data_IF_048416144683
#
_entry.id   IF_048416144683
#
_cell.length_a   1.000
_cell.length_b   1.000
_cell.length_c   1.000
_cell.angle_alpha   90.00
_cell.angle_beta   90.00
_cell.angle_gamma   90.00
#
_symmetry.space_group_name_H-M   'P 1'
#
loop_
_entity.id
_entity.type
_entity.pdbx_description
1 polymer ?
#
# COMPACT_ATOMS: atom_id res chain seq x y z
N UNK A 1 -44.53 20.25 -37.30
CA UNK A 1 -43.93 20.01 -35.94
C UNK A 1 -44.09 21.29 -35.34
N UNK A 2 -43.92 22.65 -36.05
CA UNK A 2 -44.16 23.62 -34.98
C UNK A 2 -45.48 24.02 -34.33
N UNK A 3 -46.47 23.71 -35.32
CA UNK A 3 -48.12 23.86 -34.92
C UNK A 3 -48.36 22.66 -33.41
N UNK A 4 -47.60 21.77 -33.59
CA UNK A 4 -47.88 20.60 -32.55
C UNK A 4 -47.45 21.54 -30.84
N UNK A 5 -45.99 21.59 -31.34
CA UNK A 5 -45.54 22.82 -30.32
C UNK A 5 -45.95 23.82 -29.89
N UNK A 6 -47.12 24.04 -30.02
CA UNK A 6 -48.21 25.40 -29.53
C UNK A 6 -49.14 25.41 -28.96
N UNK A 7 -49.56 24.20 -29.42
CA UNK A 7 -51.16 23.91 -29.21
C UNK A 7 -50.64 22.76 -28.16
N UNK A 8 -49.68 22.08 -27.80
CA UNK A 8 -49.50 21.32 -26.79
C UNK A 8 -48.54 21.72 -26.04
N UNK A 9 -48.03 23.26 -25.67
CA UNK A 9 -46.71 23.75 -24.87
C UNK A 9 -47.45 23.43 -23.20
N UNK A 10 -48.43 23.59 -22.71
CA UNK A 10 -48.24 23.22 -21.36
C UNK A 10 -48.09 21.62 -20.67
N UNK A 11 -48.79 20.32 -21.78
CA UNK A 11 -48.16 19.19 -21.85
C UNK A 11 -46.90 18.92 -21.88
N UNK A 12 -46.27 19.51 -22.65
CA UNK A 12 -44.58 19.23 -23.16
C UNK A 12 -43.91 19.73 -21.91
N UNK A 13 -44.56 20.67 -21.16
CA UNK A 13 -43.82 21.68 -20.17
C UNK A 13 -44.13 20.39 -18.85
N UNK A 14 -45.14 20.27 -18.52
CA UNK A 14 -45.36 19.56 -17.38
C UNK A 14 -44.87 17.92 -17.88
N UNK A 15 -44.91 17.62 -18.76
CA UNK A 15 -43.92 16.25 -19.03
C UNK A 15 -42.46 16.28 -19.35
N UNK A 16 -41.93 17.66 -19.52
CA UNK A 16 -40.41 17.61 -19.47
C UNK A 16 -40.05 18.25 -18.14
N UNK A 17 -41.27 18.65 -16.95
CA UNK A 17 -40.73 18.95 -15.72
C UNK A 17 -40.53 17.67 -15.27
N UNK A 18 -41.64 16.66 -15.42
CA UNK A 18 -41.81 15.19 -14.57
C UNK A 18 -40.47 14.47 -15.33
N UNK A 19 -39.84 15.14 -16.30
CA UNK A 19 -38.62 13.89 -16.98
C UNK A 19 -37.46 14.09 -16.04
N UNK A 20 -37.75 15.63 -16.05
CA UNK A 20 -35.99 15.97 -15.06
C UNK A 20 -36.51 15.67 -13.69
N UNK A 21 -37.53 15.57 -12.89
CA UNK A 21 -37.42 15.42 -11.92
C UNK A 21 -37.36 13.68 -11.57
N UNK A 22 -37.90 13.11 -12.41
CA UNK A 22 -37.32 11.41 -12.34
C UNK A 22 -36.16 11.16 -12.44
N UNK A 23 -34.75 11.85 -13.46
CA UNK A 23 -34.09 12.06 -13.82
C UNK A 23 -32.81 12.06 -12.64
N UNK A 24 -33.47 13.21 -11.88
CA UNK A 24 -33.01 13.98 -10.42
C UNK A 24 -32.97 13.07 -9.69
N UNK A 25 -33.97 12.11 -9.38
CA UNK A 25 -34.44 10.79 -8.18
C UNK A 25 -33.92 9.72 -8.79
N UNK A 26 -33.24 9.41 -10.31
CA UNK A 26 -32.41 8.59 -10.78
C UNK A 26 -31.06 8.62 -10.11
N UNK A 27 -30.71 9.59 -10.53
CA UNK A 27 -29.68 9.83 -10.40
C UNK A 27 -29.27 9.79 -8.90
N UNK A 28 -29.92 10.50 -8.23
CA UNK A 28 -29.42 10.12 -5.94
C UNK A 28 -29.18 8.85 -5.96
N UNK A 29 -29.89 7.95 -6.56
CA UNK A 29 -29.93 6.56 -6.67
C UNK A 29 -28.87 5.95 -7.03
N UNK A 30 -28.26 6.82 -7.58
CA UNK A 30 -27.15 5.63 -8.20
C UNK A 30 -25.95 5.49 -7.49
N UNK A 31 -25.28 4.53 -7.27
CA UNK A 31 -24.29 3.88 -6.90
C UNK A 31 -23.18 3.70 -7.66
N UNK A 32 -22.38 4.12 -7.74
CA UNK A 32 -20.80 3.64 -8.01
C UNK A 32 -20.09 2.34 -7.52
N UNK A 33 -20.92 1.27 -8.03
CA UNK A 33 -19.96 -0.10 -7.91
C UNK A 33 -18.77 0.33 -8.24
N UNK A 34 -17.52 0.19 -7.71
CA UNK A 34 -15.93 -0.08 -8.46
C UNK A 34 -15.85 -1.73 -7.81
N UNK A 35 -16.34 -2.57 -7.46
CA UNK A 35 -16.13 -4.09 -7.04
C UNK A 35 -15.63 -4.93 -8.61
N UNK A 36 -14.49 -5.00 -8.42
CA UNK A 36 -13.97 -5.82 -9.47
C UNK A 36 -14.81 -7.41 -9.46
N UNK A 37 -15.24 -7.93 -8.39
CA UNK A 37 -15.75 -9.46 -8.11
C UNK A 37 -16.89 -9.11 -9.45
N UNK A 38 -17.74 -7.89 -8.61
CA UNK A 38 -19.15 -8.03 -9.38
C UNK A 38 -19.42 -7.85 -10.96
N UNK A 39 -18.39 -7.66 -11.32
CA UNK A 39 -18.26 -7.72 -12.98
C UNK A 39 -18.90 -9.28 -13.17
N UNK A 40 -18.45 -10.26 -12.61
CA UNK A 40 -18.77 -11.30 -12.79
C UNK A 40 -20.02 -11.97 -12.46
N UNK A 41 -20.66 -12.88 -12.87
CA UNK A 41 -21.92 -13.26 -13.09
C UNK A 41 -22.28 -14.02 -11.26
N UNK A 42 -22.56 -14.14 -10.32
CA UNK A 42 -22.87 -14.45 -8.97
C UNK A 42 -23.00 -16.01 -8.86
N UNK A 43 -23.12 -16.87 -10.02
CA UNK A 43 -23.33 -17.92 -10.41
C UNK A 43 -21.86 -18.92 -10.63
N UNK A 44 -20.89 -18.25 -11.31
CA UNK A 44 -20.16 -18.69 -11.84
C UNK A 44 -18.94 -19.17 -10.83
N UNK A 45 -18.42 -19.80 -11.25
CA UNK A 45 -17.11 -20.76 -10.83
C UNK A 45 -16.22 -19.18 -9.77
N UNK A 46 -15.63 -18.34 -11.38
CA UNK A 46 -15.09 -17.23 -11.23
C UNK A 46 -14.97 -16.31 -9.66
N UNK A 47 -16.66 -16.17 -10.16
CA UNK A 47 -17.37 -14.90 -9.03
C UNK A 47 -16.78 -15.91 -7.46
N UNK A 48 -17.54 -17.19 -7.39
CA UNK A 48 -17.25 -17.77 -5.99
C UNK A 48 -15.98 -18.34 -5.64
N UNK A 49 -15.20 -18.16 -5.86
CA UNK A 49 -13.37 -18.19 -6.49
C UNK A 49 -12.55 -16.83 -6.04
N UNK A 50 -13.51 -15.93 -6.62
CA UNK A 50 -12.72 -14.50 -6.27
C UNK A 50 -13.24 -14.08 -4.94
N UNK A 51 -14.56 -14.74 -4.73
CA UNK A 51 -15.07 -13.92 -3.61
C UNK A 51 -14.67 -14.66 -2.08
N UNK A 52 -14.27 -16.18 -2.58
CA UNK A 52 -13.78 -16.95 -1.39
C UNK A 52 -12.24 -16.59 -0.98
N UNK A 53 -11.12 -15.87 -2.02
CA UNK A 53 -10.09 -14.96 -1.89
C UNK A 53 -10.37 -14.09 -1.12
N UNK A 54 -11.00 -12.79 -1.13
CA UNK A 54 -11.52 -11.92 -0.86
C UNK A 54 -11.88 -12.01 0.56
N UNK A 55 -12.81 -12.63 0.88
CA UNK A 55 -13.14 -12.73 2.70
C UNK A 55 -12.58 -14.01 3.63
N UNK A 56 -11.24 -14.48 2.45
CA UNK A 56 -10.83 -15.51 3.25
C UNK A 56 -8.85 -15.26 3.53
N UNK A 57 -8.44 -14.91 2.38
CA UNK A 57 -7.30 -14.50 2.33
C UNK A 57 -6.87 -12.70 2.60
N UNK A 58 -7.72 -11.88 2.64
CA UNK A 58 -8.15 -10.59 2.83
C UNK A 58 -7.92 -9.60 1.43
N UNK A 59 -8.66 -9.36 0.93
CA UNK A 59 -9.39 -9.19 -0.14
C UNK A 59 -8.59 -9.48 -1.45
N UNK A 60 -8.97 -8.99 -3.04
CA UNK A 60 -8.57 -9.28 -4.19
C UNK A 60 -7.83 -8.17 -4.77
N UNK A 61 -8.02 -6.77 -3.95
CA UNK A 61 -7.64 -5.47 -5.01
C UNK A 61 -5.99 -5.03 -4.15
N UNK A 62 -4.85 -5.64 -4.65
CA UNK A 62 -3.76 -4.46 -4.59
C UNK A 62 -3.65 -3.55 -4.43
N UNK A 63 -3.30 -2.71 -3.37
CA UNK A 63 -2.51 -1.58 -3.08
C UNK A 63 -1.11 -1.47 -2.79
N UNK A 64 -0.06 -1.01 -2.91
CA UNK A 64 0.98 -0.50 -2.44
C UNK A 64 1.06 0.61 -2.27
N UNK A 65 2.07 0.99 -0.83
CA UNK A 65 2.36 2.02 -0.20
C UNK A 65 4.21 2.50 -0.40
N UNK A 66 4.60 3.86 -0.83
CA UNK A 66 5.86 3.47 -0.41
C UNK A 66 6.19 4.99 0.12
N UNK A 67 7.18 4.80 1.19
CA UNK A 67 7.37 5.54 2.40
C UNK A 67 8.96 5.93 1.56
N UNK A 68 8.82 7.20 1.47
CA UNK A 68 9.83 7.69 1.46
C UNK A 68 10.77 8.75 2.44
N UNK A 69 12.02 8.39 2.43
CA UNK A 69 12.41 8.62 3.72
C UNK A 69 13.33 10.45 3.15
N UNK A 70 13.54 11.32 4.10
CA UNK A 70 14.36 12.37 4.19
C UNK A 70 15.71 11.93 3.68
N UNK A 71 16.70 12.01 2.96
CA UNK A 71 17.86 12.43 2.41
C UNK A 71 18.81 12.57 4.14
N UNK A 72 19.38 11.69 5.30
CA UNK A 72 19.94 12.51 6.19
C UNK A 72 21.11 13.29 5.03
N UNK A 73 21.42 14.30 5.38
CA UNK A 73 22.32 15.15 5.00
C UNK A 73 23.71 14.93 5.77
N UNK A 74 24.84 14.00 5.37
CA UNK A 74 25.51 14.15 5.60
C UNK A 74 26.08 15.54 6.09
N UNK A 75 26.34 15.73 7.53
CA UNK A 75 26.72 16.59 7.59
C UNK A 75 28.24 16.82 7.44
N UNK A 76 28.36 17.53 6.64
CA UNK A 76 30.50 17.34 6.78
C UNK A 76 30.73 17.74 7.37
N UNK A 77 31.42 16.95 7.96
CA UNK A 77 32.28 16.85 8.76
C UNK A 77 33.30 17.27 7.80
N UNK A 78 33.95 18.37 7.65
CA UNK A 78 35.11 18.68 6.80
C UNK A 78 36.86 18.20 7.86
N UNK A 79 36.91 16.90 7.47
CA UNK A 79 38.34 16.56 7.64
C UNK A 79 38.56 15.96 6.47
N UNK A 80 39.74 16.97 5.96
CA UNK A 80 40.91 16.51 5.03
C UNK A 80 41.72 15.74 5.56
N UNK A 81 41.57 14.34 5.31
CA UNK A 81 42.24 13.25 5.04
C UNK A 81 41.91 12.74 3.85
N UNK A 82 42.97 12.63 3.27
CA UNK A 82 43.53 11.44 1.70
C UNK A 82 43.54 10.63 2.36
N UNK A 83 42.78 9.64 1.98
CA UNK A 83 42.89 7.99 1.91
C UNK A 83 42.24 7.45 0.89
N UNK A 84 42.34 7.58 -0.45
CA UNK A 84 41.97 6.68 -1.66
C UNK A 84 41.84 5.05 -1.20
N UNK A 85 41.88 4.62 -0.49
CA UNK A 85 41.11 2.88 -0.83
C UNK A 85 40.13 2.34 -0.33
N UNK A 86 39.11 2.77 0.42
CA UNK A 86 37.97 2.49 1.22
C UNK A 86 36.52 2.07 0.29
N UNK A 87 36.43 2.50 -0.74
CA UNK A 87 35.46 2.78 -1.60
C UNK A 87 34.46 1.44 -1.34
N UNK A 88 34.96 0.02 -1.41
CA UNK A 88 33.96 -0.92 -0.83
C UNK A 88 33.56 -1.35 0.36
N UNK A 89 34.31 -0.89 1.09
CA UNK A 89 33.17 -0.78 2.37
C UNK A 89 32.44 0.37 2.94
N UNK A 90 32.12 1.52 2.19
CA UNK A 90 31.32 2.48 2.57
C UNK A 90 30.23 2.22 2.31
N UNK A 91 29.66 0.91 1.34
CA UNK A 91 28.19 0.79 0.47
C UNK A 91 27.97 -0.02 1.98
N UNK A 92 28.53 -1.00 2.30
CA UNK A 92 28.45 -1.93 3.40
C UNK A 92 28.13 -0.97 4.53
N UNK A 93 28.54 -0.16 4.93
CA UNK A 93 28.31 0.44 6.48
C UNK A 93 27.43 1.82 6.07
N UNK A 94 26.75 2.34 4.87
CA UNK A 94 25.67 2.63 4.63
C UNK A 94 24.22 1.58 4.37
N UNK A 95 24.80 0.66 4.22
CA UNK A 95 23.34 -0.47 3.97
C UNK A 95 23.16 -0.65 5.38
N UNK A 96 24.42 -0.90 6.36
CA UNK A 96 24.10 -1.24 8.22
C UNK A 96 23.63 -0.02 8.79
N UNK A 97 23.77 1.02 8.54
CA UNK A 97 23.00 2.45 9.28
C UNK A 97 22.11 2.74 8.50
N UNK A 98 21.50 1.98 7.32
CA UNK A 98 19.76 2.94 6.79
C UNK A 98 18.99 2.21 8.04
N UNK A 99 19.01 1.33 8.90
CA UNK A 99 18.00 0.72 9.75
C UNK A 99 18.06 1.33 11.25
N UNK A 100 17.14 2.85 10.83
CA UNK A 100 17.22 3.98 12.58
C UNK A 100 16.17 3.74 12.65
N UNK A 101 16.49 4.12 14.15
CA UNK A 101 14.93 4.02 14.66
C UNK A 101 13.77 4.61 14.48
N UNK A 102 13.60 5.90 13.87
CA UNK A 102 12.94 6.59 13.85
C UNK A 102 12.15 5.75 12.10
N UNK A 103 13.01 5.76 10.88
CA UNK A 103 12.75 4.59 10.04
C UNK A 103 11.75 3.30 10.79
N UNK A 104 12.18 2.59 11.35
CA UNK A 104 11.54 1.48 11.90
C UNK A 104 9.95 1.75 12.61
N UNK A 105 10.61 2.77 13.61
CA UNK A 105 8.92 2.85 14.21
C UNK A 105 7.58 3.54 12.86
N UNK A 106 8.32 4.38 12.32
CA UNK A 106 7.41 4.82 10.88
C UNK A 106 7.05 4.16 10.24
N UNK A 107 7.87 2.94 9.61
CA UNK A 107 7.20 1.68 9.16
C UNK A 107 6.15 0.77 9.79
N UNK A 108 6.38 0.70 11.04
CA UNK A 108 5.85 -0.10 12.10
C UNK A 108 4.08 0.59 12.48
N UNK A 109 4.37 2.16 12.51
CA UNK A 109 3.10 3.08 12.75
C UNK A 109 2.36 2.72 11.93
N UNK A 110 2.66 2.62 10.48
CA UNK A 110 1.69 3.02 9.11
C UNK A 110 1.47 1.60 8.88
N UNK A 111 2.32 0.56 9.58
CA UNK A 111 1.77 -0.95 8.88
C UNK A 111 0.59 -1.52 10.20
N UNK A 112 0.67 -0.67 11.39
CA UNK A 112 0.00 -1.15 12.56
C UNK A 112 -1.37 0.16 12.07
N UNK A 113 -1.05 1.04 12.05
CA UNK A 113 -2.44 1.49 11.38
C UNK A 113 -3.63 1.15 10.35
N UNK A 114 -3.13 0.94 8.97
CA UNK A 114 -3.27 0.05 7.96
C UNK A 114 -4.08 -0.97 8.27
N UNK A 115 -3.13 -2.10 9.00
CA UNK A 115 -3.72 -3.46 9.54
C UNK A 115 -5.32 -3.22 10.60
N UNK A 116 -5.13 -1.52 10.85
CA UNK A 116 -6.45 -1.58 11.61
C UNK A 116 -7.64 -1.40 11.19
N UNK A 117 -7.42 -1.11 10.02
CA UNK A 117 -8.59 -0.22 8.88
C UNK A 117 -9.85 -1.78 8.65
N UNK A 118 -10.99 -1.58 8.58
CA UNK A 118 -11.69 -2.67 8.38
C UNK A 118 -11.91 -2.78 7.15
N UNK A 119 -11.46 -2.01 6.37
CA UNK A 119 -11.59 -2.87 4.53
C UNK A 119 -9.95 -2.88 4.12
N UNK A 120 -8.91 -2.98 4.82
CA UNK A 120 -7.50 -3.12 4.83
C UNK A 120 -7.68 -5.36 5.14
N UNK A 121 -7.11 -6.29 4.42
CA UNK A 121 -7.54 -7.36 5.10
C UNK A 121 -6.08 -8.11 5.28
N UNK A 122 -5.11 -7.67 4.86
CA UNK A 122 -4.13 -8.15 5.09
C UNK A 122 -3.07 -7.37 4.21
N UNK A 123 -1.69 -6.54 5.73
CA UNK A 123 -0.62 -5.95 5.06
C UNK A 123 0.63 -6.34 5.36
N UNK A 124 1.16 -6.24 4.39
CA UNK A 124 3.00 -7.00 4.66
C UNK A 124 3.61 -5.58 4.29
N UNK A 125 4.95 -5.53 4.99
CA UNK A 125 6.00 -4.75 5.24
C UNK A 125 7.23 -5.48 5.97
N UNK A 126 8.14 -4.69 5.76
CA UNK A 126 9.26 -4.67 6.46
C UNK A 126 8.83 -5.17 8.37
N UNK A 127 8.17 -4.58 8.48
CA UNK A 127 7.30 -4.76 10.25
C UNK A 127 7.10 -6.09 10.11
N UNK A 128 6.45 -6.86 9.69
CA UNK A 128 6.35 -8.37 9.59
C UNK A 128 7.27 -9.15 9.40
N UNK A 129 8.26 -8.60 8.88
CA UNK A 129 9.80 -9.46 8.61
C UNK A 129 10.33 -9.55 10.23
N UNK A 130 10.29 -8.19 10.83
CA UNK A 130 10.86 -8.14 12.15
C UNK A 130 10.08 -8.73 13.04
N UNK A 131 8.67 -8.99 12.79
CA UNK A 131 7.91 -9.80 14.36
C UNK A 131 8.54 -10.75 14.04
N UNK A 132 7.93 -11.08 12.69
CA UNK A 132 8.87 -12.99 12.65
C UNK A 132 10.23 -13.18 13.85
N UNK A 133 11.14 -12.18 12.93
CA UNK A 133 12.75 -12.57 14.26
C UNK A 133 12.97 -11.52 15.10
N UNK A 134 11.63 -11.17 15.78
CA UNK A 134 11.58 -10.79 16.90
C UNK A 134 11.42 -12.01 18.20
N UNK A 135 9.88 -12.66 17.19
CA UNK A 135 9.56 -14.38 17.76
C UNK A 135 10.68 -15.31 17.82
N UNK A 136 11.47 -15.68 16.75
CA UNK A 136 12.60 -16.48 16.78
C UNK A 136 13.73 -16.03 17.46
N UNK A 137 13.52 -14.94 18.24
CA UNK A 137 14.22 -14.02 18.93
C UNK A 137 14.53 -13.98 20.95
N UNK A 138 13.62 -15.04 20.82
CA UNK A 138 12.18 -15.77 22.53
C UNK A 138 11.50 -14.27 22.61
N UNK A 139 11.02 -13.45 22.00
CA UNK A 139 10.15 -12.19 22.02
C UNK A 139 10.91 -11.20 22.48
N UNK A 140 12.33 -11.00 22.58
CA UNK A 140 13.52 -9.66 22.40
C UNK A 140 13.20 -9.01 21.26
N UNK A 141 12.68 -7.78 21.46
CA UNK A 141 12.69 -6.55 20.32
C UNK A 141 14.41 -6.72 19.64
N UNK A 142 14.42 -6.39 18.48
CA UNK A 142 15.82 -6.56 17.95
C UNK A 142 15.95 -4.76 17.58
N UNK A 143 17.37 -4.49 18.31
CA UNK A 143 18.00 -3.11 18.10
C UNK A 143 18.22 -2.53 16.75
N UNK A 144 18.40 -1.58 16.64
CA UNK A 144 18.41 -1.08 15.47
C UNK A 144 20.11 -1.38 14.90
N UNK A 145 21.04 -1.23 15.39
CA UNK A 145 22.27 -2.37 15.40
C UNK A 145 22.26 -3.50 15.28
N UNK A 146 21.25 -3.82 16.05
CA UNK A 146 21.25 -5.78 15.66
C UNK A 146 20.55 -6.14 14.50
N UNK A 147 19.39 -5.08 14.17
CA UNK A 147 18.90 -5.15 12.46
C UNK A 147 19.79 -4.90 11.30
N UNK A 148 20.78 -3.89 11.71
CA UNK A 148 22.07 -3.58 10.59
C UNK A 148 22.94 -5.37 10.43
N UNK A 149 23.46 -5.61 11.29
CA UNK A 149 24.31 -6.78 11.52
C UNK A 149 23.45 -7.73 10.75
N UNK A 150 22.36 -8.23 11.17
CA UNK A 150 21.20 -9.23 10.86
C UNK A 150 21.21 -8.83 9.41
N UNK A 151 21.29 -7.77 8.68
CA UNK A 151 20.84 -7.85 7.14
C UNK A 151 22.31 -7.83 7.18
N UNK A 152 23.53 -7.63 7.09
CA UNK A 152 24.42 -7.85 6.72
C UNK A 152 25.00 -9.32 6.15
N UNK A 153 24.99 -10.27 7.62
CA UNK A 153 24.78 -11.64 8.03
C UNK A 153 23.96 -12.64 7.30
N UNK A 154 22.61 -11.84 6.42
CA UNK A 154 21.67 -12.81 6.10
C UNK A 154 22.47 -13.03 4.13
N UNK A 155 22.58 -14.00 3.96
CA UNK A 155 22.68 -14.47 2.63
C UNK A 155 21.93 -13.64 1.90
N UNK A 156 22.41 -13.67 0.68
CA UNK A 156 21.99 -12.42 -0.55
C UNK A 156 20.67 -13.17 -1.15
N UNK A 157 20.12 -14.50 -1.63
CA UNK A 157 19.54 -15.38 -1.63
C UNK A 157 18.17 -14.90 -0.83
N UNK A 158 18.36 -14.46 0.44
CA UNK A 158 17.45 -14.39 1.19
C UNK A 158 16.96 -13.03 1.56
N UNK A 159 17.87 -12.07 1.48
CA UNK A 159 17.70 -10.58 1.29
C UNK A 159 16.95 -10.24 -0.20
N UNK A 160 17.72 -10.56 -1.09
CA UNK A 160 16.93 -10.35 -2.41
C UNK A 160 15.01 -11.38 -2.47
N UNK A 161 14.84 -12.28 -1.71
CA UNK A 161 13.42 -13.08 -1.47
C UNK A 161 12.59 -12.55 -0.59
N UNK A 162 13.42 -12.17 0.46
CA UNK A 162 12.16 -11.39 1.84
C UNK A 162 12.36 -10.32 2.17
N UNK A 163 13.71 -9.54 2.18
CA UNK A 163 13.80 -8.10 2.18
C UNK A 163 13.59 -7.17 1.38
N UNK A 164 14.31 -7.28 0.46
CA UNK A 164 14.49 -5.94 -0.70
C UNK A 164 12.98 -5.94 -1.90
N UNK A 165 11.83 -7.11 -1.79
CA UNK A 165 10.65 -6.04 -2.21
C UNK A 165 9.98 -5.48 -1.19
N UNK A 166 10.64 -5.08 0.37
CA UNK A 166 10.11 -4.37 0.91
C UNK A 166 10.96 -3.27 1.21
N UNK A 167 12.22 -2.97 1.05
CA UNK A 167 13.35 -1.82 1.68
C UNK A 167 13.91 -1.88 0.17
N UNK A 168 13.87 -0.18 -0.05
CA UNK A 168 15.37 -0.09 -0.95
C UNK A 168 16.22 1.22 -0.27
N UNK A 169 17.44 0.08 -0.10
CA UNK A 169 18.52 1.11 1.12
C UNK A 169 18.86 2.33 -0.42
N UNK A 170 19.28 2.26 -1.67
CA UNK A 170 19.73 3.14 -2.48
C UNK A 170 18.59 3.96 -2.80
N UNK A 171 17.77 3.86 -2.54
CA UNK A 171 16.88 5.06 -3.16
C UNK A 171 16.01 5.48 -1.56
N UNK A 172 15.92 4.85 -0.68
CA UNK A 172 15.87 5.49 0.66
C UNK A 172 14.32 5.50 1.09
N UNK A 173 14.01 4.11 0.51
CA UNK A 173 12.62 3.90 0.24
C UNK A 173 11.84 2.82 1.16
N UNK A 174 10.96 2.24 1.85
CA UNK A 174 9.91 1.14 2.39
C UNK A 174 8.73 1.20 1.51
N UNK A 175 8.46 0.12 1.30
CA UNK A 175 7.33 -0.49 0.89
C UNK A 175 6.48 -1.17 1.62
N UNK A 176 5.02 -0.92 1.41
CA UNK A 176 3.93 -1.37 2.11
C UNK A 176 2.82 -2.49 1.05
N UNK A 177 3.02 -3.59 0.98
CA UNK A 177 1.99 -4.25 -0.13
C UNK A 177 0.73 -4.62 1.20
N UNK A 178 -0.38 -4.07 0.57
CA UNK A 178 -1.67 -4.68 1.08
C UNK A 178 -2.96 -4.58 0.07
N UNK A 179 -3.82 -5.63 0.47
CA UNK A 179 -4.77 -6.00 -0.06
C UNK A 179 -6.52 -5.22 0.85
N UNK A 180 -6.89 -4.81 -0.10
CA UNK A 180 -8.19 -3.95 -0.01
C UNK A 180 -9.46 -5.08 -0.13
N UNK A 181 -10.40 -5.06 0.99
CA UNK A 181 -11.73 -5.87 0.64
C UNK A 181 -12.46 -5.51 -0.30
N UNK A 182 -12.87 -5.90 -0.97
CA UNK A 182 -14.23 -5.71 -2.58
C UNK A 182 -15.27 -5.73 -2.23
N UNK A 183 -15.76 -6.95 -1.30
CA UNK A 183 -16.83 -7.21 -0.63
C UNK A 183 -17.61 -6.59 0.11
#
# INVERSE_FOLDING_TARGET
LGKFSINYKKFIFVLSTLIIGLSIFGISKLEVENSFINYFSKKTEIYKGMKLIDEKLGGTTPLEIILKFPETKKDNVDEEDDFDDWEDQSQKDDEKYWFTKDKIDTIKNVHNYLDNLPQIGKVLSFSSIIEVATQLNNDKPLGTLEMGVLYTKIPESIKTEIIDPYISIKDNEARISLRIIDS
#
